data_IF_183147643178
#
_entry.id   IF_183147643178
#
_cell.length_a   1.000
_cell.length_b   1.000
_cell.length_c   1.000
_cell.angle_alpha   90.00
_cell.angle_beta   90.00
_cell.angle_gamma   90.00
#
_symmetry.space_group_name_H-M   'P 1'
#
loop_
_entity.id
_entity.type
_entity.pdbx_description
1 polymer ?
#
# COMPACT_ATOMS: atom_id res chain seq x y z
N UNK A 1 -5.01 17.68 -17.86
CA UNK A 1 -5.47 17.39 -16.66
C UNK A 1 -6.51 15.70 -16.60
N UNK A 2 -5.57 15.34 -15.68
CA UNK A 2 -6.14 14.16 -15.57
C UNK A 2 -7.48 14.16 -15.16
N UNK A 3 -8.40 13.23 -15.31
CA UNK A 3 -10.05 12.93 -15.46
C UNK A 3 -9.60 12.92 -13.61
N UNK A 4 -10.86 13.10 -12.87
CA UNK A 4 -10.65 12.33 -11.36
C UNK A 4 -10.60 11.33 -11.62
N UNK A 5 -11.59 10.67 -12.23
CA UNK A 5 -11.38 9.20 -13.21
C UNK A 5 -10.43 8.62 -12.81
N UNK A 6 -9.46 9.07 -13.37
CA UNK A 6 -7.96 8.38 -13.90
C UNK A 6 -6.97 8.71 -12.53
N UNK A 7 -7.25 9.32 -12.20
CA UNK A 7 -6.55 9.93 -10.43
C UNK A 7 -6.88 8.79 -9.55
N UNK A 8 -7.91 8.49 -9.62
CA UNK A 8 -8.31 7.06 -8.48
C UNK A 8 -7.74 5.87 -9.05
N UNK A 9 -7.91 6.02 -10.42
CA UNK A 9 -6.95 4.57 -11.03
C UNK A 9 -5.51 4.24 -10.78
N UNK A 10 -4.72 5.86 -10.88
CA UNK A 10 -3.84 5.81 -10.39
C UNK A 10 -3.15 5.27 -9.18
N UNK A 11 -4.09 6.41 -8.88
CA UNK A 11 -3.74 6.28 -6.85
C UNK A 11 -3.48 4.40 -6.49
N UNK A 12 -5.27 3.79 -6.91
CA UNK A 12 -5.42 2.83 -6.50
C UNK A 12 -4.40 2.01 -7.10
N UNK A 13 -3.81 2.18 -8.49
CA UNK A 13 -2.70 1.42 -8.96
C UNK A 13 -1.63 1.09 -8.16
N UNK A 14 -1.00 2.30 -7.45
CA UNK A 14 0.02 2.88 -7.12
C UNK A 14 0.23 1.90 -5.36
N UNK A 15 -1.26 2.03 -5.04
CA UNK A 15 -0.86 1.27 -3.70
C UNK A 15 -0.88 -0.15 -4.00
N UNK A 16 -1.58 -0.76 -4.85
CA UNK A 16 -1.79 -1.60 -5.44
C UNK A 16 -0.11 -2.01 -5.53
N UNK A 17 0.65 -1.77 -6.18
CA UNK A 17 2.10 -1.79 -6.56
C UNK A 17 3.18 -2.05 -5.45
N UNK A 18 3.00 -0.78 -4.34
CA UNK A 18 3.56 -0.56 -3.40
C UNK A 18 3.08 -2.35 -2.47
N UNK A 19 2.02 -2.28 -2.12
CA UNK A 19 1.68 -3.53 -1.81
C UNK A 19 2.32 -4.98 -1.81
N UNK A 20 2.10 -5.41 -3.15
CA UNK A 20 2.86 -6.23 -4.21
C UNK A 20 4.47 -6.27 -3.41
N UNK A 21 4.94 -5.13 -3.93
CA UNK A 21 6.55 -5.01 -3.75
C UNK A 21 6.65 -5.44 -2.62
N UNK A 22 6.26 -4.76 -1.55
CA UNK A 22 6.63 -5.21 0.12
C UNK A 22 6.09 -6.67 0.68
N UNK A 23 5.36 -7.12 0.14
CA UNK A 23 4.91 -8.49 0.17
C UNK A 23 5.86 -9.33 -0.32
N UNK A 24 6.21 -8.86 -1.85
CA UNK A 24 7.02 -9.90 -1.95
C UNK A 24 8.59 -9.79 -1.47
N UNK A 25 9.23 -8.50 -0.82
CA UNK A 25 10.50 -8.23 -0.38
C UNK A 25 10.72 -8.94 0.76
N UNK A 26 9.39 -9.05 1.54
CA UNK A 26 8.69 -9.75 2.43
C UNK A 26 9.22 -11.38 2.67
N UNK A 27 8.57 -11.99 1.43
CA UNK A 27 9.09 -13.54 1.47
C UNK A 27 10.05 -13.91 0.95
N UNK A 28 10.78 -13.09 -0.14
CA UNK A 28 11.89 -13.41 -1.17
C UNK A 28 13.18 -12.81 -0.38
N UNK A 29 13.28 -12.88 0.96
CA UNK A 29 14.63 -12.73 2.01
C UNK A 29 14.65 -14.43 3.04
N UNK A 30 15.83 -15.46 1.98
CA UNK A 30 15.96 -16.43 2.55
C UNK A 30 16.58 -16.33 4.04
N UNK A 31 16.77 -15.57 4.77
CA UNK A 31 16.77 -15.17 6.19
C UNK A 31 15.89 -14.73 6.85
N UNK A 32 15.46 -15.38 7.90
CA UNK A 32 14.14 -14.92 8.69
C UNK A 32 14.93 -13.38 9.22
N UNK A 33 13.64 -12.13 8.82
CA UNK A 33 13.69 -10.65 9.23
C UNK A 33 13.84 -11.14 11.18
N UNK A 34 14.49 -10.17 11.24
CA UNK A 34 14.26 -10.15 12.69
C UNK A 34 13.17 -9.45 12.87
N UNK A 35 12.49 -10.05 14.56
CA UNK A 35 11.07 -9.32 14.78
C UNK A 35 11.20 -8.13 14.78
N UNK A 36 11.72 -7.10 15.20
CA UNK A 36 11.86 -5.58 14.87
C UNK A 36 11.23 -5.55 13.50
N UNK A 37 11.77 -6.02 12.35
CA UNK A 37 11.42 -5.47 10.88
C UNK A 37 10.07 -6.20 10.39
N UNK A 38 9.99 -7.69 11.03
CA UNK A 38 8.38 -7.64 10.96
C UNK A 38 7.77 -7.01 11.32
N UNK A 39 7.84 -6.31 12.61
CA UNK A 39 6.70 -6.12 12.98
C UNK A 39 6.69 -4.64 12.39
N UNK A 40 7.67 -3.83 11.94
CA UNK A 40 7.80 -2.58 11.09
C UNK A 40 6.97 -3.03 9.80
N UNK A 41 7.22 -4.33 8.56
CA UNK A 41 6.73 -4.03 7.81
C UNK A 41 4.62 -4.51 7.75
N UNK A 42 5.01 -5.11 8.95
CA UNK A 42 3.22 -5.52 9.37
C UNK A 42 2.88 -4.07 9.42
N UNK A 43 3.98 -3.01 10.31
CA UNK A 43 3.06 -1.49 10.64
C UNK A 43 2.45 -0.98 8.92
N UNK A 44 3.85 -1.00 8.45
CA UNK A 44 3.67 -0.58 6.80
C UNK A 44 2.81 -1.10 6.01
N UNK A 45 2.10 -2.43 6.15
CA UNK A 45 1.19 -2.83 5.27
C UNK A 45 -0.28 -2.21 5.81
N UNK A 46 -0.51 -2.43 7.03
CA UNK A 46 -1.82 -2.07 7.75
C UNK A 46 -1.73 -0.25 7.40
N UNK A 47 -0.86 0.43 7.53
CA UNK A 47 -0.42 1.72 7.09
C UNK A 47 -0.91 2.14 5.44
N UNK A 48 -0.74 1.30 4.58
CA UNK A 48 -0.97 0.71 3.33
C UNK A 48 -2.53 1.15 2.96
N UNK A 49 -3.63 0.07 3.45
CA UNK A 49 -4.70 -0.11 3.52
C UNK A 49 -5.55 1.13 4.17
N UNK A 50 -4.91 1.21 5.54
CA UNK A 50 -5.69 2.71 5.94
C UNK A 50 -5.91 3.97 4.66
N UNK A 51 -4.16 4.28 4.09
CA UNK A 51 -4.14 5.17 2.82
C UNK A 51 -5.33 5.01 1.74
N UNK A 52 -5.56 3.57 1.39
CA UNK A 52 -6.41 2.87 0.35
C UNK A 52 -7.98 3.25 0.79
N UNK A 53 -8.08 3.01 2.08
CA UNK A 53 -9.57 3.45 2.50
C UNK A 53 -9.80 5.04 2.82
N UNK A 54 -8.59 5.64 3.21
CA UNK A 54 -8.95 6.58 3.47
C UNK A 54 -9.33 7.55 1.65
N UNK A 55 -8.40 7.40 1.45
CA UNK A 55 -7.92 7.67 -0.38
C UNK A 55 -9.59 7.46 -0.59
N UNK A 56 -10.26 6.32 -0.41
CA UNK A 56 -11.39 6.05 -1.59
C UNK A 56 -12.29 6.89 -0.99
N UNK A 57 -12.33 7.05 0.11
CA UNK A 57 -13.60 7.13 1.35
C UNK A 57 -13.47 8.86 0.51
N UNK A 58 -12.45 9.87 0.88
CA UNK A 58 -12.44 10.70 0.49
C UNK A 58 -12.52 11.54 -1.19
N UNK A 59 -12.35 10.81 -2.08
CA UNK A 59 -13.08 10.51 -3.38
C UNK A 59 -14.45 11.02 -3.37
N UNK A 60 -15.18 9.53 -2.43
CA UNK A 60 -16.86 10.05 -2.47
C UNK A 60 -17.22 11.18 -2.16
N UNK A 61 -16.52 12.22 -1.29
CA UNK A 61 -16.45 13.33 -0.61
C UNK A 61 -16.45 14.25 -1.62
N UNK A 62 -15.35 14.12 -2.77
CA UNK A 62 -15.26 14.99 -3.45
C UNK A 62 -16.04 14.79 -5.22
#
# INVERSE_FOLDING_TARGET
MFSKFEILLILLSLILVFYFVITLGAKRKNKEPSKEIKGYLLNVNILLVVVAIVGTVLWLFI
#
